data_IF_107639530223
#
_entry.id   IF_107639530223
#
_cell.length_a   1.000
_cell.length_b   1.000
_cell.length_c   1.000
_cell.angle_alpha   90.00
_cell.angle_beta   90.00
_cell.angle_gamma   90.00
#
_symmetry.space_group_name_H-M   'P 1'
#
loop_
_entity.id
_entity.type
_entity.pdbx_description
1 polymer ?
#
# COMPACT_ATOMS: atom_id res chain seq x y z
N UNK A 1 17.99 10.43 65.29
CA UNK A 1 16.93 11.44 63.95
C UNK A 1 17.78 11.22 62.64
N UNK A 2 17.43 9.91 61.92
CA UNK A 2 18.45 9.84 60.59
C UNK A 2 16.98 8.89 59.71
N UNK A 3 16.51 9.80 58.78
CA UNK A 3 15.44 9.15 57.24
C UNK A 3 16.59 8.58 56.44
N UNK A 4 16.89 7.23 56.38
CA UNK A 4 17.87 6.61 55.14
C UNK A 4 16.23 6.18 54.44
N UNK A 5 16.40 6.68 53.36
CA UNK A 5 15.34 6.53 52.20
C UNK A 5 16.25 5.72 50.88
N UNK A 6 16.10 4.19 51.34
CA UNK A 6 16.34 3.56 50.69
C UNK A 6 15.54 3.45 49.42
N UNK A 7 15.84 3.66 48.21
CA UNK A 7 14.95 4.10 46.99
C UNK A 7 15.09 2.53 46.38
N UNK A 8 14.23 2.15 46.09
CA UNK A 8 13.47 0.50 45.71
C UNK A 8 14.19 1.14 43.91
N UNK A 9 15.11 0.67 43.10
CA UNK A 9 14.47 0.84 41.68
C UNK A 9 13.82 -0.37 41.42
N UNK A 10 12.25 0.05 40.92
CA UNK A 10 11.83 -1.04 40.42
C UNK A 10 12.15 -1.53 39.34
N UNK A 11 11.65 -2.61 39.25
CA UNK A 11 12.23 -3.59 37.60
C UNK A 11 10.91 -3.40 36.77
N UNK A 12 10.65 -1.91 36.17
CA UNK A 12 9.60 -1.45 35.59
C UNK A 12 10.30 -1.22 34.05
N UNK A 13 11.40 -2.04 33.67
CA UNK A 13 12.31 -1.64 31.86
C UNK A 13 12.48 -2.70 31.51
N UNK A 14 11.70 -4.01 31.86
CA UNK A 14 11.88 -5.39 30.96
C UNK A 14 10.59 -5.59 29.86
N UNK A 15 9.82 -4.46 29.55
CA UNK A 15 8.69 -5.13 28.91
C UNK A 15 8.82 -4.46 27.36
N UNK A 16 10.07 -3.41 26.89
CA UNK A 16 10.16 -2.85 25.87
C UNK A 16 10.92 -3.54 24.35
N UNK A 17 11.42 -4.64 24.84
CA UNK A 17 12.33 -5.85 24.29
C UNK A 17 11.45 -6.78 23.10
N UNK A 18 9.98 -6.73 23.28
CA UNK A 18 9.21 -7.54 22.10
C UNK A 18 9.04 -6.39 20.96
N UNK A 19 10.83 -6.09 20.53
CA UNK A 19 10.28 -5.28 19.41
C UNK A 19 9.65 -6.59 18.12
N UNK A 20 8.58 -5.61 18.43
CA UNK A 20 7.40 -6.04 17.13
C UNK A 20 8.67 -5.67 15.92
N UNK A 21 9.66 -6.78 15.25
CA UNK A 21 10.14 -6.85 13.95
C UNK A 21 9.01 -5.79 13.11
N UNK A 22 9.13 -4.99 12.63
CA UNK A 22 8.46 -4.14 11.43
C UNK A 22 8.65 -4.83 10.56
N UNK A 23 8.15 -6.53 10.33
CA UNK A 23 8.57 -7.74 9.13
C UNK A 23 7.88 -7.25 8.37
N UNK A 24 7.71 -6.88 6.74
CA UNK A 24 7.03 -6.20 5.64
C UNK A 24 5.58 -7.22 5.51
N UNK A 25 4.20 -6.08 6.12
CA UNK A 25 3.19 -6.86 5.93
C UNK A 25 2.60 -6.47 4.67
N UNK A 26 1.94 -7.45 4.60
CA UNK A 26 1.21 -7.28 3.07
C UNK A 26 -0.22 -7.10 3.38
N UNK A 27 -0.77 -6.12 2.38
CA UNK A 27 -2.17 -5.75 2.27
C UNK A 27 -3.17 -6.40 1.19
N UNK A 28 -3.90 -6.66 0.78
CA UNK A 28 -4.85 -7.18 0.16
C UNK A 28 -6.16 -6.50 -0.15
N UNK A 29 -6.28 -5.80 -0.52
CA UNK A 29 -7.74 -5.34 -1.31
C UNK A 29 -8.99 -5.60 -2.20
N UNK A 30 -10.19 -5.25 -1.59
CA UNK A 30 -11.17 -6.14 -2.10
C UNK A 30 -12.15 -4.24 -2.53
N UNK A 31 -12.78 -4.19 -3.61
CA UNK A 31 -13.68 -3.26 -3.39
C UNK A 31 -14.88 -3.79 -2.97
N UNK A 32 -16.14 -3.48 -3.19
CA UNK A 32 -17.62 -3.52 -2.70
C UNK A 32 -18.22 -4.63 -3.92
N UNK A 33 -17.97 -5.87 -3.64
CA UNK A 33 -18.17 -6.50 -4.71
C UNK A 33 -19.96 -7.65 -4.62
N UNK A 34 -20.06 -7.26 -3.32
CA UNK A 34 -21.39 -8.27 -3.09
C UNK A 34 -21.81 -7.87 -1.16
N UNK A 35 -23.24 -7.94 -1.27
CA UNK A 35 -23.63 -8.05 0.23
C UNK A 35 -22.92 -8.59 1.10
N UNK A 36 -22.84 -8.50 2.55
CA UNK A 36 -22.15 -9.27 3.53
C UNK A 36 -22.59 -10.47 3.86
N UNK A 37 -23.83 -10.74 3.43
CA UNK A 37 -24.57 -12.61 4.09
C UNK A 37 -23.82 -13.31 3.17
N UNK A 38 -23.57 -12.68 1.50
CA UNK A 38 -22.86 -13.48 0.35
C UNK A 38 -21.64 -13.42 0.15
N UNK A 39 -20.96 -12.32 0.73
CA UNK A 39 -19.28 -12.54 0.77
C UNK A 39 -18.71 -13.47 1.54
N UNK A 40 -17.76 -14.01 1.29
CA UNK A 40 -16.66 -15.71 1.90
C UNK A 40 -15.43 -15.32 1.73
N UNK A 41 -15.06 -14.98 2.30
CA UNK A 41 -12.93 -14.87 1.97
C UNK A 41 -12.54 -16.32 2.49
N UNK A 42 -11.59 -16.60 1.19
CA UNK A 42 -10.85 -17.88 1.81
C UNK A 42 -9.58 -17.29 2.13
N UNK A 43 -8.97 -17.36 2.94
CA UNK A 43 -7.24 -17.79 3.45
C UNK A 43 -6.46 -18.67 3.80
N UNK A 44 -5.73 -18.70 2.38
CA UNK A 44 -5.16 -20.01 2.32
C UNK A 44 -3.55 -19.74 2.88
N UNK A 45 -3.16 -20.58 4.14
CA UNK A 45 -1.35 -20.46 4.61
C UNK A 45 -0.94 -21.43 3.57
N UNK A 46 -0.09 -21.30 2.84
CA UNK A 46 0.48 -22.23 2.08
C UNK A 46 2.16 -22.53 2.40
N UNK A 47 2.68 -21.81 4.22
CA UNK A 47 3.75 -22.43 4.69
C UNK A 47 3.78 -23.26 5.32
N UNK A 48 4.73 -23.89 6.22
CA UNK A 48 4.70 -24.26 7.19
C UNK A 48 5.07 -23.52 9.10
N UNK A 49 4.28 -22.53 8.89
CA UNK A 49 4.34 -21.86 10.05
C UNK A 49 3.30 -21.29 10.13
N UNK A 50 2.67 -20.90 11.48
CA UNK A 50 1.06 -20.61 11.71
C UNK A 50 1.33 -18.86 11.05
N UNK A 51 0.33 -18.49 10.33
CA UNK A 51 0.77 -17.11 9.94
C UNK A 51 -0.85 -16.30 10.95
N UNK A 52 -0.81 -14.94 10.89
CA UNK A 52 -2.17 -13.92 11.22
C UNK A 52 -2.47 -13.43 10.47
N UNK A 53 -3.93 -13.75 9.85
CA UNK A 53 -4.32 -12.48 9.31
C UNK A 53 -5.00 -11.34 9.86
N UNK A 54 -5.99 -10.31 9.48
CA UNK A 54 -6.28 -9.71 10.06
C UNK A 54 -7.81 -8.90 8.84
N UNK A 55 -9.13 -8.74 9.43
CA UNK A 55 -9.65 -7.97 8.25
C UNK A 55 -9.67 -6.58 8.58
N UNK A 56 -10.01 -5.93 7.55
CA UNK A 56 -9.21 -4.44 8.09
C UNK A 56 -11.04 -3.18 7.54
N UNK A 57 -12.00 -2.63 8.22
CA UNK A 57 -12.56 -1.97 7.37
C UNK A 57 -12.90 -0.50 8.07
N UNK A 58 -12.89 0.28 6.79
CA UNK A 58 -12.70 2.02 7.32
C UNK A 58 -13.81 3.01 7.40
N UNK A 59 -13.67 3.94 8.65
CA UNK A 59 -14.81 4.58 9.28
C UNK A 59 -14.11 5.99 9.24
N UNK A 60 -13.85 6.38 8.39
CA UNK A 60 -12.71 7.64 8.35
C UNK A 60 -12.20 7.57 8.75
N UNK A 61 -11.29 8.08 9.97
CA UNK A 61 -9.77 7.46 9.96
C UNK A 61 -9.95 6.85 11.37
N UNK A 62 -10.80 5.79 11.55
CA UNK A 62 -10.95 4.91 12.48
C UNK A 62 -10.95 3.38 11.20
N UNK A 63 -10.22 2.50 11.81
CA UNK A 63 -9.90 0.98 11.49
C UNK A 63 -10.48 -0.24 12.16
N UNK A 64 -11.48 -0.43 12.10
CA UNK A 64 -12.00 -1.81 12.43
C UNK A 64 -11.18 -3.17 12.11
N UNK A 65 -10.57 -3.84 12.95
CA UNK A 65 -9.76 -4.47 12.48
C UNK A 65 -10.01 -5.79 13.24
N UNK A 66 -10.54 -7.27 12.74
CA UNK A 66 -11.07 -8.62 13.22
C UNK A 66 -9.43 -9.55 12.77
N UNK A 67 -8.94 -10.47 13.98
CA UNK A 67 -7.45 -10.73 14.17
C UNK A 67 -8.10 -12.40 13.49
N UNK A 68 -7.69 -13.09 12.88
CA UNK A 68 -7.75 -14.24 12.45
C UNK A 68 -6.43 -15.26 12.44
N UNK A 69 -6.69 -16.13 13.50
CA UNK A 69 -4.98 -17.09 13.21
C UNK A 69 -5.34 -18.24 12.15
N UNK A 70 -4.17 -18.70 11.64
CA UNK A 70 -4.42 -19.46 10.32
C UNK A 70 -3.23 -20.02 10.24
N UNK A 71 -3.52 -21.37 10.38
CA UNK A 71 -2.61 -22.48 11.17
C UNK A 71 -1.74 -22.84 9.64
N UNK A 72 -0.30 -23.62 9.44
CA UNK A 72 0.34 -24.38 8.95
C UNK A 72 -0.43 -24.88 7.88
N UNK A 73 -0.49 -24.40 6.42
CA UNK A 73 -0.88 -25.62 5.54
C UNK A 73 -2.05 -25.83 5.65
N UNK A 74 -2.81 -24.48 6.17
CA UNK A 74 -4.35 -24.61 6.54
C UNK A 74 -4.99 -23.46 5.34
N UNK A 75 -6.58 -23.67 5.52
CA UNK A 75 -7.14 -22.46 4.94
C UNK A 75 -8.56 -22.08 5.48
N UNK A 76 -8.82 -20.95 6.13
CA UNK A 76 -9.60 -20.17 6.82
C UNK A 76 -10.93 -19.99 6.10
N UNK A 77 -12.22 -19.93 6.24
CA UNK A 77 -13.44 -19.60 6.00
C UNK A 77 -13.71 -18.21 6.85
N UNK A 78 -13.74 -17.12 6.22
CA UNK A 78 -14.16 -15.61 7.08
C UNK A 78 -15.13 -15.13 6.37
N UNK A 79 -16.81 -14.94 7.00
CA UNK A 79 -17.95 -14.54 6.54
C UNK A 79 -17.89 -12.92 6.63
N UNK A 80 -18.40 -12.51 5.64
CA UNK A 80 -18.48 -10.85 5.14
C UNK A 80 -19.40 -10.31 6.76
N UNK A 81 -20.18 -11.30 6.97
CA UNK A 81 -21.36 -10.77 8.12
C UNK A 81 -20.25 -10.74 9.65
N UNK A 82 -19.23 -11.49 9.90
CA UNK A 82 -18.26 -11.26 10.77
C UNK A 82 -17.77 -9.97 10.58
N UNK A 83 -17.71 -9.28 9.35
CA UNK A 83 -16.68 -7.91 10.21
C UNK A 83 -17.29 -7.01 9.26
N UNK A 84 -17.82 -7.20 8.21
CA UNK A 84 -18.57 -5.72 7.51
C UNK A 84 -20.23 -5.49 7.91
N UNK A 85 -20.64 -4.50 8.42
CA UNK A 85 -21.95 -4.24 8.47
C UNK A 85 -22.82 -4.29 7.32
N UNK A 86 -22.16 -3.36 6.50
CA UNK A 86 -22.89 -3.36 5.11
C UNK A 86 -22.17 -3.28 4.03
N UNK A 87 -22.79 -3.48 2.88
CA UNK A 87 -21.52 -3.86 1.19
C UNK A 87 -20.53 -2.86 1.27
N UNK A 88 -19.37 -2.53 1.47
CA UNK A 88 -18.33 -1.27 1.23
C UNK A 88 -16.78 -2.59 0.92
N UNK A 89 -15.82 -1.74 0.70
CA UNK A 89 -14.57 -2.08 0.63
C UNK A 89 -14.04 -2.58 1.54
N UNK A 90 -12.61 -3.09 1.39
CA UNK A 90 -12.45 -3.81 2.85
C UNK A 90 -10.84 -3.93 2.32
N UNK A 91 -9.98 -4.37 3.40
CA UNK A 91 -8.73 -5.34 3.20
C UNK A 91 -8.43 -6.23 3.70
N UNK A 92 -7.79 -6.93 3.57
CA UNK A 92 -7.12 -7.84 4.51
C UNK A 92 -5.49 -7.98 4.68
N UNK A 93 -5.04 -7.64 5.81
CA UNK A 93 -3.82 -7.94 6.26
C UNK A 93 -3.15 -8.82 6.78
N UNK A 94 -2.19 -9.46 6.05
CA UNK A 94 -1.01 -10.52 6.47
C UNK A 94 -0.01 -10.24 7.29
N UNK A 95 0.94 -10.78 8.50
CA UNK A 95 1.66 -10.18 8.87
C UNK A 95 3.11 -10.31 8.47
N UNK A 96 3.22 -11.31 7.24
CA UNK A 96 4.28 -11.91 6.38
C UNK A 96 3.72 -11.45 4.94
N UNK A 97 4.63 -11.15 4.02
CA UNK A 97 4.66 -11.05 2.43
C UNK A 97 4.24 -12.15 2.16
N UNK A 98 3.85 -12.48 0.72
CA UNK A 98 3.88 -13.31 -0.19
C UNK A 98 3.58 -15.28 0.47
N UNK A 99 3.10 -15.02 1.72
CA UNK A 99 2.60 -16.51 2.02
C UNK A 99 1.28 -17.01 2.41
N UNK A 100 0.18 -16.00 2.10
CA UNK A 100 -0.88 -16.12 2.08
C UNK A 100 -1.43 -15.77 0.59
N UNK A 101 -2.21 -16.70 0.41
CA UNK A 101 -3.96 -16.26 -0.87
C UNK A 101 -5.22 -16.50 -0.04
N UNK A 102 -5.17 -15.23 -0.71
CA UNK A 102 -6.89 -14.40 -0.42
C UNK A 102 -7.69 -14.65 -1.80
N UNK A 103 -8.90 -15.06 -1.42
CA UNK A 103 -9.91 -15.12 -2.75
C UNK A 103 -10.98 -14.71 -1.64
N UNK A 104 -11.93 -14.13 -2.47
CA UNK A 104 -13.31 -13.57 -2.31
C UNK A 104 -14.59 -14.54 -2.90
N UNK A 105 -15.78 -14.85 -2.64
CA UNK A 105 -16.91 -15.38 -3.17
C UNK A 105 -17.70 -14.89 -2.93
N UNK A 106 -18.86 -14.52 -3.89
CA UNK A 106 -20.28 -13.60 -3.86
C UNK A 106 -20.91 -14.95 -3.31
N UNK A 107 -21.76 -15.86 -3.04
CA UNK A 107 -22.66 -16.60 -3.06
C UNK A 107 -22.00 -17.91 -4.18
N UNK A 108 -22.61 -18.24 -5.05
CA UNK A 108 -22.49 -19.10 -6.25
C UNK A 108 -21.86 -18.69 -7.53
N UNK A 109 -20.93 -17.62 -7.15
CA UNK A 109 -19.95 -16.29 -8.13
C UNK A 109 -18.98 -17.56 -8.00
N UNK A 110 -18.20 -16.90 -9.30
CA UNK A 110 -16.45 -17.16 -9.14
C UNK A 110 -15.79 -16.93 -8.12
N UNK A 111 -15.11 -17.55 -7.74
CA UNK A 111 -13.66 -16.64 -7.13
C UNK A 111 -12.64 -15.89 -7.25
N UNK A 112 -12.93 -14.58 -6.70
CA UNK A 112 -12.09 -13.40 -6.94
C UNK A 112 -10.86 -13.36 -6.14
N UNK A 113 -9.41 -13.68 -6.82
CA UNK A 113 -8.42 -13.64 -6.07
C UNK A 113 -8.42 -12.23 -5.54
N UNK A 114 -7.90 -11.70 -4.65
CA UNK A 114 -7.41 -10.42 -3.79
C UNK A 114 -5.97 -10.11 -3.96
N UNK A 115 -5.71 -9.02 -4.84
CA UNK A 115 -4.54 -8.79 -4.56
C UNK A 115 -3.86 -7.64 -4.13
N UNK A 116 -2.83 -7.28 -3.79
CA UNK A 116 -2.12 -6.22 -3.17
C UNK A 116 -1.46 -4.71 -4.10
N UNK A 117 -1.93 -5.63 -5.37
CA UNK A 117 -1.51 -3.71 -6.50
C UNK A 117 -2.27 -2.74 -6.40
N UNK A 118 -1.58 -1.83 -6.37
CA UNK A 118 -2.45 -0.08 -5.53
C UNK A 118 -1.60 0.45 -6.61
N UNK A 119 -0.71 0.71 -8.10
CA UNK A 119 -0.17 1.02 -8.78
C UNK A 119 -1.82 2.21 -9.25
N UNK A 120 -1.26 3.24 -9.82
CA UNK A 120 -2.59 4.19 -10.25
C UNK A 120 -2.58 3.88 -11.84
N UNK A 121 -1.13 2.96 -12.77
CA UNK A 121 -1.70 2.64 -13.93
C UNK A 121 -1.32 1.20 -13.53
N UNK A 122 -2.52 0.48 -14.16
CA UNK A 122 -2.71 -1.21 -14.36
C UNK A 122 -3.22 -1.26 -15.82
N UNK A 123 -2.49 -2.61 -15.95
CA UNK A 123 -3.26 -2.91 -17.35
C UNK A 123 -4.00 -4.71 -17.08
N UNK A 124 -5.28 -4.80 -17.43
CA UNK A 124 -6.08 -6.27 -17.73
C UNK A 124 -5.69 -6.85 -18.62
N UNK A 125 -5.45 -8.16 -18.83
CA UNK A 125 -5.34 -8.72 -20.25
C UNK A 125 -6.29 -9.73 -20.69
N UNK A 126 -6.80 -10.00 -21.77
CA UNK A 126 -8.06 -11.02 -21.50
C UNK A 126 -8.25 -11.87 -23.05
N UNK A 127 -8.87 -12.67 -22.81
CA UNK A 127 -8.47 -13.85 -24.08
C UNK A 127 -8.96 -14.17 -25.54
N UNK A 128 -9.02 -14.06 -26.28
CA UNK A 128 -9.28 -14.21 -27.01
C UNK A 128 -10.94 -14.11 -27.15
N UNK A 129 -11.59 -13.45 -27.76
CA UNK A 129 -13.69 -13.57 -27.56
C UNK A 129 -14.34 -12.51 -26.67
N UNK A 130 -13.69 -12.07 -25.89
CA UNK A 130 -13.96 -11.20 -24.92
C UNK A 130 -14.88 -10.17 -25.57
N UNK A 131 -15.98 -9.53 -25.32
CA UNK A 131 -16.47 -8.21 -25.98
C UNK A 131 -17.28 -7.78 -24.53
N UNK A 132 -17.20 -8.09 -23.57
CA UNK A 132 -17.90 -7.82 -22.18
C UNK A 132 -17.37 -7.81 -20.87
N UNK A 133 -17.18 -6.99 -20.27
CA UNK A 133 -16.58 -7.43 -18.89
C UNK A 133 -17.04 -6.52 -17.10
N UNK A 134 -16.67 -6.91 -16.73
CA UNK A 134 -17.28 -6.49 -15.29
C UNK A 134 -15.82 -5.68 -14.65
N UNK A 135 -15.94 -4.39 -14.76
CA UNK A 135 -14.89 -3.95 -13.28
C UNK A 135 -15.29 -3.23 -12.32
N UNK A 136 -14.70 -3.74 -11.10
CA UNK A 136 -14.43 -3.26 -9.59
C UNK A 136 -13.13 -1.88 -9.55
N UNK A 137 -13.51 -0.90 -9.62
CA UNK A 137 -12.62 -0.15 -9.41
C UNK A 137 -12.78 1.10 -7.56
N UNK A 138 -11.59 0.63 -6.85
CA UNK A 138 -11.52 0.89 -5.24
C UNK A 138 -10.59 2.20 -5.57
N UNK A 139 -10.76 3.39 -4.67
CA UNK A 139 -10.23 4.71 -4.51
C UNK A 139 -9.78 4.24 -3.07
N UNK A 140 -7.63 3.94 -3.20
CA UNK A 140 -7.03 4.20 -2.24
C UNK A 140 -6.48 5.45 -2.00
N UNK A 141 -7.02 6.43 -2.49
CA UNK A 141 -6.48 7.52 -2.10
C UNK A 141 -7.31 8.52 -1.20
N UNK A 142 -6.78 9.12 -0.23
CA UNK A 142 -8.05 9.88 0.61
C UNK A 142 -8.98 10.86 0.16
N UNK A 143 -8.51 11.87 -1.00
CA UNK A 143 -9.05 12.61 -1.59
C UNK A 143 -10.34 12.24 -3.11
N UNK A 144 -10.66 12.77 -3.81
CA UNK A 144 -11.27 12.31 -5.23
C UNK A 144 -10.05 12.52 -6.12
N UNK A 145 -10.48 10.71 -6.89
CA UNK A 145 -9.77 10.22 -7.71
C UNK A 145 -10.07 10.19 -9.04
N UNK A 146 -9.24 10.70 -10.06
CA UNK A 146 -10.48 10.48 -11.54
C UNK A 146 -9.34 9.35 -12.40
N UNK A 147 -10.10 8.58 -12.71
CA UNK A 147 -10.14 6.98 -13.09
C UNK A 147 -10.01 7.08 -14.82
N UNK A 148 -9.27 7.06 -15.66
CA UNK A 148 -9.69 6.77 -17.05
C UNK A 148 -9.34 5.05 -17.76
N UNK A 149 -10.19 4.97 -18.56
CA UNK A 149 -10.20 3.44 -18.84
C UNK A 149 -10.44 3.52 -20.15
N UNK A 150 -9.03 2.88 -20.61
CA UNK A 150 -9.08 2.64 -21.95
C UNK A 150 -9.35 1.03 -22.50
N UNK A 151 -9.69 0.29 -23.62
CA UNK A 151 -10.29 -0.81 -23.94
C UNK A 151 -9.43 -0.63 -24.97
N UNK A 152 -8.70 -1.35 -25.67
CA UNK A 152 -7.73 -2.21 -27.19
C UNK A 152 -8.19 -3.26 -27.45
N UNK A 153 -8.05 -3.14 -28.62
CA UNK A 153 -7.98 -4.38 -29.20
C UNK A 153 -6.38 -5.43 -29.90
N UNK A 154 -6.53 -6.40 -30.28
CA UNK A 154 -5.86 -7.05 -30.56
C UNK A 154 -4.33 -6.39 -31.14
N UNK A 155 -5.19 -5.61 -32.46
CA UNK A 155 -4.08 -4.72 -33.04
C UNK A 155 -3.49 -3.30 -32.01
N UNK A 156 -3.86 -3.24 -30.92
CA UNK A 156 -3.48 -1.60 -29.92
C UNK A 156 -4.14 -0.92 -30.38
N UNK A 157 -5.25 -1.13 -31.20
CA UNK A 157 -6.24 0.56 -31.34
C UNK A 157 -7.19 0.76 -30.28
N UNK A 158 -7.37 1.43 -30.04
CA UNK A 158 -8.49 2.20 -28.78
C UNK A 158 -9.50 1.89 -29.64
N UNK A 159 -10.87 0.71 -28.38
CA UNK A 159 -11.95 0.63 -29.15
C UNK A 159 -13.39 0.91 -28.05
N UNK A 160 -12.74 1.53 -26.83
CA UNK A 160 -13.62 2.16 -25.62
C UNK A 160 -12.97 3.01 -24.79
N UNK A 161 -12.98 4.10 -24.83
CA UNK A 161 -12.97 4.68 -23.42
C UNK A 161 -14.17 5.08 -22.10
N UNK A 162 -13.67 5.54 -21.07
CA UNK A 162 -14.96 5.29 -19.97
C UNK A 162 -13.91 6.48 -19.03
N UNK A 163 -14.11 7.63 -18.26
CA UNK A 163 -13.62 8.62 -16.91
C UNK A 163 -14.73 7.94 -15.98
N UNK A 164 -14.55 7.85 -14.79
CA UNK A 164 -15.07 7.54 -13.43
C UNK A 164 -13.94 8.27 -12.56
N UNK A 165 -15.35 8.80 -12.13
CA UNK A 165 -14.36 10.08 -10.63
C UNK A 165 -14.94 9.09 -8.93
N UNK A 166 -13.67 8.57 -8.40
CA UNK A 166 -14.28 8.06 -7.22
C UNK A 166 -13.97 9.13 -6.28
N UNK A 167 -15.22 9.59 -5.30
CA UNK A 167 -15.01 10.66 -4.44
C UNK A 167 -14.50 10.88 -2.90
N UNK A 168 -14.54 9.64 -2.84
CA UNK A 168 -13.75 9.74 -1.39
C UNK A 168 -12.82 8.52 -1.25
N UNK A 169 -12.04 8.55 -0.27
CA UNK A 169 -11.09 7.40 0.40
C UNK A 169 -12.51 5.75 0.36
N UNK A 170 -11.40 4.64 -0.07
CA UNK A 170 -12.38 3.49 0.11
C UNK A 170 -13.95 3.62 -0.78
N UNK A 171 -14.16 4.36 -1.85
CA UNK A 171 -15.02 4.48 -2.57
C UNK A 171 -14.86 3.63 -4.01
N UNK A 172 -16.29 3.07 -4.11
CA UNK A 172 -16.35 2.05 -5.16
C UNK A 172 -16.68 1.74 -5.97
N UNK A 173 -16.54 1.75 -7.62
CA UNK A 173 -17.46 1.53 -8.52
C UNK A 173 -17.03 0.56 -9.66
N UNK A 174 -18.45 0.02 -9.60
CA UNK A 174 -18.56 -1.02 -9.86
C UNK A 174 -19.67 -0.94 -11.61
N UNK A 175 -19.17 -1.24 -12.61
CA UNK A 175 -19.97 -1.64 -13.96
C UNK A 175 -19.83 -2.49 -15.06
N UNK A 176 -20.70 -2.98 -15.36
CA UNK A 176 -20.58 -3.69 -16.96
C UNK A 176 -20.23 -3.08 -17.88
N UNK A 177 -18.85 -2.88 -18.41
CA UNK A 177 -18.64 -2.32 -19.81
C UNK A 177 -18.80 -3.39 -21.03
N UNK A 178 -20.04 -3.14 -22.37
CA UNK A 178 -19.99 -3.96 -23.14
C UNK A 178 -19.31 -3.01 -24.38
N UNK A 179 -18.41 -3.79 -25.08
CA UNK A 179 -17.75 -2.98 -26.19
C UNK A 179 -17.91 -3.79 -27.98
N UNK A 180 -17.92 -2.55 -28.50
CA UNK A 180 -18.80 -3.69 -30.22
C UNK A 180 -17.39 -4.16 -30.66
N UNK A 181 -16.36 -4.30 -30.32
CA UNK A 181 -15.07 -5.44 -30.52
C UNK A 181 -14.60 -6.00 -29.38
N UNK A 182 -14.04 -7.05 -30.26
CA UNK A 182 -13.36 -7.92 -29.07
C UNK A 182 -12.08 -7.30 -28.57
N UNK A 183 -12.30 -7.10 -27.18
CA UNK A 183 -11.41 -6.87 -26.81
C UNK A 183 -10.13 -7.45 -26.32
N UNK A 184 -8.96 -7.14 -25.95
CA UNK A 184 -7.49 -7.81 -25.70
C UNK A 184 -6.84 -7.31 -24.52
N UNK A 185 -7.21 -5.98 -24.20
CA UNK A 185 -6.83 -5.52 -22.72
C UNK A 185 -7.78 -4.21 -22.45
N UNK A 186 -7.42 -3.55 -20.84
CA UNK A 186 -8.07 -2.58 -20.64
C UNK A 186 -6.93 -2.17 -19.78
N UNK A 187 -6.18 -0.88 -19.70
CA UNK A 187 -5.73 -0.30 -19.37
C UNK A 187 -6.48 1.02 -18.27
N UNK A 188 -6.30 0.85 -17.20
CA UNK A 188 -6.84 1.47 -15.95
C UNK A 188 -5.84 2.62 -15.58
N UNK A 189 -6.00 4.24 -15.41
CA UNK A 189 -5.25 5.00 -15.41
C UNK A 189 -5.57 6.14 -14.26
N UNK A 190 -5.43 5.68 -12.77
CA UNK A 190 -5.89 7.26 -12.44
C UNK A 190 -4.66 8.39 -12.18
N UNK A 191 -4.77 9.40 -11.40
CA UNK A 191 -4.12 10.00 -10.97
C UNK A 191 -3.32 10.00 -9.55
N UNK A 192 -3.98 8.89 -8.76
CA UNK A 192 -3.38 8.50 -7.72
C UNK A 192 -3.64 7.23 -6.90
N UNK A 193 -3.29 6.62 -6.43
CA UNK A 193 -3.25 5.37 -5.83
C UNK A 193 -4.96 4.58 -6.15
N UNK A 194 -5.04 3.28 -6.76
CA UNK A 194 -6.48 2.72 -7.18
C UNK A 194 -5.74 1.19 -6.86
N UNK A 195 -7.14 0.87 -6.76
CA UNK A 195 -6.79 -1.13 -6.93
C UNK A 195 -8.43 -1.50 -8.02
N UNK A 196 -8.09 -2.29 -8.59
CA UNK A 196 -9.03 -2.82 -9.80
C UNK A 196 -9.15 -4.40 -9.87
N UNK A 197 -10.43 -4.54 -10.04
CA UNK A 197 -10.68 -5.83 -10.58
C UNK A 197 -11.20 -5.98 -11.44
N UNK A 198 -11.09 -6.90 -12.50
CA UNK A 198 -11.06 -6.60 -13.80
C UNK A 198 -11.94 -8.64 -14.06
N UNK A 199 -13.73 -8.68 -14.16
CA UNK A 199 -13.91 -10.21 -14.61
C UNK A 199 -14.36 -10.25 -15.97
N UNK A 200 -14.56 -11.17 -16.72
CA UNK A 200 -14.79 -10.99 -18.24
C UNK A 200 -15.41 -12.90 -18.03
N UNK A 201 -16.40 -13.31 -19.02
CA UNK A 201 -17.04 -13.98 -18.98
C UNK A 201 -16.38 -15.10 -20.59
N UNK A 202 -15.87 -16.25 -20.48
CA UNK A 202 -15.39 -16.89 -21.81
C UNK A 202 -15.84 -18.16 -22.44
N UNK A 203 -17.18 -18.03 -21.61
CA UNK A 203 -18.29 -19.38 -22.49
C UNK A 203 -18.06 -20.51 -21.34
N UNK A 204 -17.15 -20.55 -20.49
CA UNK A 204 -16.64 -21.74 -19.55
C UNK A 204 -17.22 -21.45 -18.37
N UNK A 205 -17.47 -19.73 -17.67
CA UNK A 205 -18.15 -18.93 -16.39
C UNK A 205 -17.21 -17.98 -16.79
N UNK A 206 -17.43 -17.27 -15.43
CA UNK A 206 -16.55 -15.82 -15.19
C UNK A 206 -14.86 -15.93 -14.90
N UNK A 207 -14.28 -15.36 -15.17
CA UNK A 207 -13.22 -15.44 -14.81
C UNK A 207 -12.22 -13.64 -14.52
N UNK A 208 -11.52 -13.99 -13.39
CA UNK A 208 -10.72 -12.64 -13.84
C UNK A 208 -9.73 -12.85 -14.40
N UNK A 209 -9.39 -11.37 -14.47
CA UNK A 209 -7.89 -10.51 -15.29
C UNK A 209 -7.40 -10.11 -14.05
N UNK A 210 -5.70 -11.06 -13.92
CA UNK A 210 -4.85 -10.43 -13.39
C UNK A 210 -4.63 -8.89 -13.51
N UNK A 211 -4.44 -8.33 -12.34
CA UNK A 211 -3.89 -6.95 -12.84
C UNK A 211 -2.60 -6.39 -12.65
N UNK A 212 -2.06 -6.05 -13.65
CA UNK A 212 -0.74 -6.01 -13.92
C UNK A 212 -0.12 -4.64 -13.57
N UNK A 213 0.83 -3.82 -13.15
CA UNK A 213 1.56 -2.82 -13.10
C UNK A 213 3.17 -3.11 -14.27
N UNK A 214 2.76 -2.71 -14.89
CA UNK A 214 4.05 -3.06 -16.21
C UNK A 214 5.17 -2.21 -16.18
N UNK A 215 4.99 -1.28 -15.46
CA UNK A 215 5.87 -0.19 -15.60
C UNK A 215 5.68 1.05 -14.30
N UNK A 216 6.80 1.29 -13.61
CA UNK A 216 6.58 2.39 -12.53
C UNK A 216 5.77 3.66 -13.15
N UNK A 217 5.19 4.14 -12.59
CA UNK A 217 4.61 5.48 -12.75
C UNK A 217 5.69 6.81 -13.17
N UNK A 218 5.57 7.17 -13.70
CA UNK A 218 6.67 8.34 -14.04
C UNK A 218 6.42 8.94 -13.04
N UNK A 219 6.82 9.99 -12.42
CA UNK A 219 7.00 11.30 -11.21
C UNK A 219 7.27 12.59 -11.63
N UNK A 220 7.27 13.76 -11.97
CA UNK A 220 7.60 14.97 -12.25
C UNK A 220 8.82 15.61 -10.77
N UNK A 221 10.03 14.81 -10.79
CA UNK A 221 10.94 14.82 -9.66
C UNK A 221 11.41 16.28 -9.91
N UNK A 222 11.48 17.12 -8.99
CA UNK A 222 12.01 18.90 -9.34
C UNK A 222 13.45 18.35 -9.11
N UNK A 223 14.39 18.91 -9.72
CA UNK A 223 15.84 18.93 -10.23
C UNK A 223 16.75 19.89 -9.49
N UNK A 224 15.76 20.76 -8.98
CA UNK A 224 16.27 21.64 -7.72
C UNK A 224 16.94 20.82 -6.47
N UNK A 225 15.97 19.83 -6.34
CA UNK A 225 15.92 19.36 -4.74
C UNK A 225 16.79 17.89 -5.16
N UNK A 226 17.67 17.58 -3.64
CA UNK A 226 18.19 16.45 -3.58
C UNK A 226 17.65 15.18 -3.11
N UNK A 227 17.58 14.14 -3.69
CA UNK A 227 17.18 13.23 -3.29
C UNK A 227 17.44 12.00 -2.59
N UNK A 228 17.02 11.23 -1.41
CA UNK A 228 17.49 10.22 -0.53
C UNK A 228 16.66 9.73 0.10
N UNK A 229 17.04 8.04 -0.57
CA UNK A 229 16.23 6.91 -0.54
C UNK A 229 16.45 6.75 1.61
N UNK A 230 15.76 6.58 2.42
CA UNK A 230 15.25 6.32 3.65
C UNK A 230 14.98 4.51 3.44
N UNK A 231 15.50 3.78 4.07
CA UNK A 231 15.02 2.59 4.81
C UNK A 231 15.64 1.79 6.21
N UNK A 232 15.19 0.81 6.18
CA UNK A 232 15.84 0.16 7.30
C UNK A 232 17.43 -0.10 6.92
N UNK A 233 17.95 -1.17 7.81
CA UNK A 233 19.51 -1.33 7.80
C UNK A 233 19.52 -1.92 6.02
N UNK A 234 18.74 -2.18 5.60
CA UNK A 234 19.13 -2.96 4.43
C UNK A 234 18.60 -1.92 3.67
N UNK A 235 19.49 -1.59 2.61
CA UNK A 235 18.98 -0.61 1.02
C UNK A 235 17.96 -1.80 0.08
N UNK A 236 17.82 -2.90 0.54
CA UNK A 236 16.30 -3.77 -0.25
C UNK A 236 15.63 -4.05 0.47
N UNK A 237 15.56 -3.55 1.44
CA UNK A 237 14.15 -3.79 1.90
C UNK A 237 12.93 -2.72 1.18
N UNK A 238 11.92 -3.58 1.10
CA UNK A 238 10.52 -3.45 0.60
C UNK A 238 9.97 -2.25 0.95
N UNK A 239 9.98 -1.62 2.28
CA UNK A 239 9.79 -0.46 3.23
C UNK A 239 10.89 0.28 3.03
N UNK A 240 10.81 1.16 1.99
CA UNK A 240 11.22 2.50 1.79
C UNK A 240 10.69 3.19 1.86
N UNK A 241 11.15 4.63 1.72
CA UNK A 241 10.43 6.18 1.64
C UNK A 241 11.52 7.17 0.99
N UNK A 242 10.74 7.80 0.26
CA UNK A 242 11.97 9.06 -0.50
C UNK A 242 12.08 10.60 0.32
N UNK A 243 12.75 10.93 0.56
CA UNK A 243 12.61 12.57 1.19
C UNK A 243 13.37 13.50 0.12
N UNK A 244 13.07 14.54 -0.32
CA UNK A 244 13.37 15.49 -0.97
C UNK A 244 14.34 16.80 0.03
N UNK A 245 15.25 17.30 -0.03
CA UNK A 245 16.01 17.95 0.57
C UNK A 245 16.66 19.00 -0.49
N UNK A 246 16.76 20.11 -0.09
CA UNK A 246 17.52 21.99 -0.27
C UNK A 246 18.47 22.40 0.28
N UNK A 247 18.32 22.35 1.81
CA UNK A 247 19.38 23.20 2.45
C UNK A 247 20.50 22.45 2.33
N UNK A 248 21.93 22.88 2.30
CA UNK A 248 22.89 22.56 1.75
C UNK A 248 23.26 21.68 3.22
N UNK A 249 23.17 22.29 4.41
CA UNK A 249 23.21 21.37 5.80
C UNK A 249 22.48 19.65 6.04
N UNK A 250 21.70 20.09 5.78
CA UNK A 250 20.63 19.00 5.67
C UNK A 250 21.28 17.90 4.80
N UNK A 251 21.40 18.13 3.71
CA UNK A 251 21.81 16.97 2.31
C UNK A 251 23.33 16.76 2.96
N UNK A 252 24.55 17.60 3.70
CA UNK A 252 25.74 17.18 4.04
C UNK A 252 25.37 16.01 5.33
N UNK A 253 24.40 16.37 6.28
CA UNK A 253 24.03 15.01 7.12
C UNK A 253 23.70 14.00 6.59
N UNK A 254 22.97 14.27 5.63
CA UNK A 254 22.48 12.80 4.96
C UNK A 254 23.19 11.92 4.45
N UNK A 255 24.16 13.01 3.91
CA UNK A 255 25.55 11.83 3.40
C UNK A 255 26.28 11.58 4.27
N UNK A 256 26.04 12.26 5.29
CA UNK A 256 26.82 11.56 6.23
C UNK A 256 26.47 10.34 7.26
N UNK A 257 25.25 10.71 6.99
CA UNK A 257 24.69 9.03 7.40
C UNK A 257 25.16 7.99 6.37
N UNK A 258 25.14 8.01 5.23
CA UNK A 258 25.53 7.35 4.22
C UNK A 258 26.87 6.52 4.59
N UNK A 259 27.98 7.55 4.54
CA UNK A 259 29.22 7.24 4.63
C UNK A 259 29.54 6.94 6.16
N UNK A 260 28.82 6.98 7.03
CA UNK A 260 28.95 6.41 8.85
C UNK A 260 27.56 5.51 8.63
N UNK A 261 27.90 4.09 8.37
CA UNK A 261 26.52 3.64 8.47
C UNK A 261 26.43 3.28 10.43
N UNK A 262 27.14 3.32 11.55
CA UNK A 262 27.13 3.44 12.97
C UNK A 262 26.53 4.73 12.99
N UNK A 263 26.46 5.90 12.52
CA UNK A 263 25.44 7.10 12.70
C UNK A 263 24.08 6.92 12.42
N UNK A 264 23.20 6.32 13.56
CA UNK A 264 21.86 5.97 13.58
C UNK A 264 21.39 7.38 14.16
N UNK A 265 21.08 8.09 12.88
CA UNK A 265 19.92 9.25 13.32
C UNK A 265 18.67 8.83 12.39
N UNK A 266 17.44 9.07 13.53
CA UNK A 266 16.08 9.29 13.26
C UNK A 266 15.81 10.62 12.07
N UNK A 267 15.36 9.77 10.86
CA UNK A 267 15.09 11.55 10.21
C UNK A 267 13.24 11.65 10.54
N UNK A 268 13.31 12.97 11.48
CA UNK A 268 12.42 13.50 11.81
C UNK A 268 11.50 14.76 11.29
N UNK A 269 10.18 14.35 10.52
CA UNK A 269 9.77 15.04 9.52
C UNK A 269 8.08 15.52 9.41
N UNK A 270 7.36 16.70 8.62
CA UNK A 270 6.28 16.49 8.36
C UNK A 270 6.47 15.50 7.17
N UNK A 271 4.84 15.38 7.02
CA UNK A 271 4.09 14.66 5.57
C UNK A 271 2.77 15.49 5.63
N UNK A 272 2.54 15.60 3.99
CA UNK A 272 1.96 16.03 3.93
C UNK A 272 1.03 15.28 2.62
N UNK A 273 -0.41 14.91 2.55
CA UNK A 273 -1.36 14.26 1.18
C UNK A 273 -0.70 14.02 -0.27
N UNK A 274 -0.60 13.50 -0.91
CA UNK A 274 0.17 13.15 -1.94
C UNK A 274 1.59 12.89 -1.79
N UNK A 275 1.91 11.93 -3.41
CA UNK A 275 3.39 11.50 -3.21
C UNK A 275 4.67 12.65 -3.63
N UNK A 276 4.22 14.16 -3.67
CA UNK A 276 5.12 15.29 -3.49
C UNK A 276 5.88 14.62 -4.95
N UNK A 277 5.34 14.00 -6.09
CA UNK A 277 6.05 13.77 -7.39
C UNK A 277 7.73 13.25 -6.68
N UNK A 278 8.01 12.88 -5.70
CA UNK A 278 9.09 11.99 -5.99
C UNK A 278 8.89 10.54 -4.87
N UNK A 279 8.03 10.82 -3.66
CA UNK A 279 7.48 9.61 -2.48
C UNK A 279 6.92 8.12 -3.03
N UNK A 280 7.66 6.87 -2.89
CA UNK A 280 7.34 5.37 -3.75
C UNK A 280 8.13 4.84 -3.32
N UNK A 281 7.75 3.47 -2.87
CA UNK A 281 8.01 2.24 -2.50
C UNK A 281 9.11 1.46 -3.60
N UNK A 282 10.80 2.30 -4.01
CA UNK A 282 11.00 1.52 -5.03
C UNK A 282 11.08 0.27 -5.08
N UNK A 283 11.13 -1.11 -4.25
CA UNK A 283 11.60 -1.94 -4.04
C UNK A 283 10.24 -2.96 -4.14
N UNK A 284 8.43 -2.14 -3.90
CA UNK A 284 7.86 -3.26 -4.00
C UNK A 284 7.64 -3.22 -5.22
N UNK A 285 6.92 -4.49 -5.29
CA UNK A 285 6.43 -5.41 -6.60
C UNK A 285 5.63 -4.65 -7.72
N UNK A 286 5.04 -3.39 -7.19
CA UNK A 286 3.96 -2.35 -8.02
C UNK A 286 4.73 -1.20 -8.55
N UNK A 287 5.87 -0.86 -7.59
CA UNK A 287 6.31 0.48 -7.50
C UNK A 287 5.30 2.21 -7.39
N UNK A 288 4.60 1.58 -6.80
CA UNK A 288 3.50 2.51 -6.27
C UNK A 288 3.62 3.64 -5.62
N UNK A 289 3.69 5.08 -6.00
CA UNK A 289 3.25 5.87 -5.31
C UNK A 289 3.12 6.03 -4.09
N UNK A 290 3.37 6.47 -2.81
CA UNK A 290 2.53 6.74 -1.57
C UNK A 290 1.70 7.71 -1.64
N UNK A 291 0.69 7.41 -0.68
CA UNK A 291 -0.40 8.69 -0.81
C UNK A 291 0.04 10.08 -0.48
N UNK A 292 1.64 9.69 0.58
CA UNK A 292 1.75 11.26 1.38
C UNK A 292 3.20 11.17 1.02
N UNK A 293 3.71 12.39 1.19
CA UNK A 293 5.41 12.55 1.06
C UNK A 293 5.72 13.74 2.00
N UNK A 294 7.02 13.42 2.55
CA UNK A 294 8.12 14.54 3.42
C UNK A 294 7.72 16.18 2.89
N UNK A 295 7.12 16.82 3.60
CA UNK A 295 7.16 18.21 2.96
C UNK A 295 8.22 19.05 3.86
N UNK A 296 8.67 18.21 4.98
CA UNK A 296 9.82 18.93 5.79
C UNK A 296 10.14 18.28 6.88
N UNK A 297 11.82 18.48 6.62
CA UNK A 297 12.69 17.48 7.62
C UNK A 297 13.20 18.74 9.03
N UNK A 298 12.56 18.48 9.81
CA UNK A 298 12.67 19.17 10.97
C UNK A 298 14.23 18.48 11.67
N UNK A 299 14.95 17.71 11.49
CA UNK A 299 16.04 16.70 12.40
C UNK A 299 16.45 15.91 12.17
N UNK A 300 17.75 15.39 12.10
CA UNK A 300 18.41 13.96 12.49
C UNK A 300 18.61 14.12 13.20
N UNK A 301 17.63 13.28 14.62
CA UNK A 301 17.54 13.00 16.08
C UNK A 301 18.24 12.01 16.52
N UNK A 302 19.35 12.03 17.49
CA UNK A 302 19.39 10.25 18.27
C UNK A 302 17.97 9.83 18.97
N UNK A 303 17.41 10.70 19.71
CA UNK A 303 15.67 10.22 19.73
C UNK A 303 14.54 11.00 19.09
N UNK A 304 13.64 10.09 19.31
CA UNK A 304 12.30 11.30 18.77
C UNK A 304 11.24 10.41 19.85
N UNK A 305 10.16 11.35 19.77
CA UNK A 305 9.16 10.76 21.11
C UNK A 305 8.23 9.62 20.09
N UNK A 306 7.79 8.41 20.73
CA UNK A 306 7.26 7.45 19.96
C UNK A 306 6.21 7.60 19.14
N UNK A 307 5.33 8.42 19.80
CA UNK A 307 4.02 8.73 18.45
C UNK A 307 4.17 8.88 17.25
N UNK A 308 5.68 8.99 16.91
CA UNK A 308 5.36 9.56 15.61
C UNK A 308 6.89 8.18 14.83
N UNK A 309 6.73 7.35 15.43
CA UNK A 309 7.50 6.23 15.33
C UNK A 309 6.45 5.29 14.03
N UNK A 310 6.54 4.23 13.81
CA UNK A 310 6.07 3.44 13.00
C UNK A 310 7.18 2.68 11.36
N UNK A 311 6.18 2.99 10.52
CA UNK A 311 6.54 2.61 9.16
C UNK A 311 5.54 3.50 8.20
N UNK A 312 6.42 3.61 6.85
CA UNK A 312 6.36 3.74 5.50
C UNK A 312 4.50 3.04 5.67
N UNK A 313 4.57 1.73 5.17
CA UNK A 313 2.91 1.33 4.99
C UNK A 313 2.38 1.28 6.20
N UNK A 314 2.70 1.43 7.39
CA UNK A 314 1.93 1.98 8.69
C UNK A 314 1.30 3.43 8.16
N UNK A 315 2.15 4.24 7.42
CA UNK A 315 1.84 5.71 7.83
C UNK A 315 0.97 5.58 6.20
N UNK A 316 0.68 4.88 5.42
CA UNK A 316 0.44 4.79 4.16
C UNK A 316 -1.63 4.67 4.49
N UNK A 317 -1.11 3.02 5.57
CA UNK A 317 -2.24 2.52 5.86
C UNK A 317 -3.44 3.56 6.98
N UNK A 318 -2.87 4.50 7.75
CA UNK A 318 -3.20 5.04 8.67
C UNK A 318 -3.05 6.58 8.42
N UNK A 319 -3.23 7.25 6.84
CA UNK A 319 -2.85 7.96 6.60
C UNK A 319 -3.44 9.58 7.13
N UNK A 320 -5.29 9.11 7.06
CA UNK A 320 -5.83 10.26 7.47
C UNK A 320 -5.85 10.15 8.93
N UNK A 321 -5.73 9.55 9.84
CA UNK A 321 -4.97 9.44 10.98
C UNK A 321 -4.13 10.36 11.19
N UNK A 322 -2.72 10.17 10.69
CA UNK A 322 -1.79 10.60 11.27
C UNK A 322 -1.57 11.78 11.13
N UNK A 323 -2.45 12.18 9.32
CA UNK A 323 -2.36 13.91 8.76
C UNK A 323 -3.71 14.63 10.21
N UNK A 324 -4.55 14.17 10.51
CA UNK A 324 -4.98 14.79 12.32
C UNK A 324 -4.23 14.94 12.94
N UNK A 325 -3.14 13.88 13.57
CA UNK A 325 -2.38 13.89 14.59
C UNK A 325 -0.80 14.96 14.28
N UNK A 326 -0.71 15.46 12.91
CA UNK A 326 0.01 16.82 12.84
C UNK A 326 0.94 16.04 11.99
N UNK A 327 0.53 15.07 11.34
CA UNK A 327 1.32 14.48 10.11
C UNK A 327 2.95 14.61 10.58
N UNK A 328 3.14 14.25 11.49
CA UNK A 328 4.92 14.05 12.19
C UNK A 328 5.04 12.09 11.99
N UNK A 329 6.42 12.64 11.56
CA UNK A 329 7.01 11.00 11.03
C UNK A 329 8.54 10.93 11.99
N UNK A 330 8.62 9.76 12.46
CA UNK A 330 10.24 9.46 13.04
C UNK A 330 10.29 7.95 12.89
N UNK A 331 10.32 7.27 12.02
CA UNK A 331 10.45 6.00 12.38
C UNK A 331 12.06 5.50 12.58
N UNK A 332 11.59 5.16 13.99
CA UNK A 332 13.13 4.58 14.86
C UNK A 332 14.09 3.67 14.46
N UNK A 333 13.86 3.05 13.50
CA UNK A 333 14.43 2.28 12.54
C UNK A 333 15.08 2.30 11.39
N UNK A 334 14.88 3.62 10.89
CA UNK A 334 14.88 3.86 8.90
C UNK A 334 15.80 5.04 9.48
N UNK A 335 16.61 5.10 8.00
CA UNK A 335 17.99 6.15 8.20
C UNK A 335 18.04 6.62 7.02
N UNK A 336 18.60 7.04 6.42
CA UNK A 336 19.05 7.54 5.13
C UNK A 336 20.19 6.59 4.45
N UNK A 337 19.72 5.72 3.45
CA UNK A 337 20.86 4.69 2.62
C UNK A 337 21.61 5.05 1.32
N UNK A 338 20.83 5.75 0.82
CA UNK A 338 21.34 6.23 -0.57
C UNK A 338 20.95 7.38 -0.97
N UNK A 339 21.66 8.21 -1.48
CA UNK A 339 21.76 9.93 -2.67
C UNK A 339 20.99 9.06 -4.13
N UNK A 340 20.06 9.85 -4.50
CA UNK A 340 18.89 9.18 -5.51
C UNK A 340 18.90 10.64 -6.62
N UNK A 341 19.03 10.21 -7.95
CA UNK A 341 19.07 10.93 -8.85
C UNK A 341 18.21 11.62 -9.21
N UNK A 342 17.58 12.66 -9.67
CA UNK A 342 16.10 13.02 -10.04
C UNK A 342 15.69 11.85 -11.18
N UNK A 343 16.56 10.82 -12.28
CA UNK A 343 16.01 10.41 -12.93
C UNK A 343 15.45 8.88 -12.60
N UNK A 344 16.48 9.13 -11.58
CA UNK A 344 15.75 7.35 -10.39
C UNK A 344 14.62 7.66 -9.91
N UNK A 345 14.63 8.87 -8.95
CA UNK A 345 12.95 8.88 -8.59
C UNK A 345 11.46 9.45 -9.54
N UNK A 346 12.13 10.30 -10.64
CA UNK A 346 11.16 10.06 -11.89
C UNK A 346 10.73 8.71 -12.13
N UNK A 347 11.82 7.93 -12.61
CA UNK A 347 11.33 6.71 -13.68
C UNK A 347 10.86 5.41 -12.57
N UNK A 348 11.13 5.97 -11.19
CA UNK A 348 10.90 4.78 -10.37
C UNK A 348 11.96 3.34 -10.54
N UNK A 349 12.74 3.77 -10.91
CA UNK A 349 14.03 2.90 -11.50
C UNK A 349 15.60 2.95 -10.99
N UNK A 350 16.01 2.39 -9.71
CA UNK A 350 17.41 2.48 -9.36
C UNK A 350 18.14 2.07 -9.88
N UNK A 351 19.04 2.89 -9.95
CA UNK A 351 20.65 2.12 -10.94
C UNK A 351 20.97 0.91 -9.97
N UNK A 352 21.93 0.17 -10.89
CA UNK A 352 23.09 -0.95 -10.04
C UNK A 352 23.61 -0.83 -9.10
#
# INVERSE_FOLDING_TARGET
>A
MDFGIKTSIGIGSLILTTSFTAGASQVFYSPSLCAPEHLTLFVTNKTNEPQRVWTQVRYGAEIDERHHDLEAKSQIKIRGTSFLPEAQAFSLKAWNKNVVQVSSVCDDSFSTPLTDTTSPEVTHWLPSSVQSVKLHLLNLYLKPNSVRLKAFNRLGAVIGEKEITLEKYYDTSAFKWNLNQTVARIEVQGAERLHSVLSYDNGSGEQVSPSVALKPVTLPADTTKTYFLVSTKDPQADEAFVIALDKPETIATAREQIRNPNLEKIVVAGIELGNGGFNRAFLSRDKAPYSWSVNRVDAFADFAHIDCDGSPELTEERLEQKLNEGGRICFWRYRVVRELSASEVSSGKLKP
#
